data_IF_086190181789
#
_entry.id   IF_086190181789
#
_cell.length_a   1.000
_cell.length_b   1.000
_cell.length_c   1.000
_cell.angle_alpha   90.00
_cell.angle_beta   90.00
_cell.angle_gamma   90.00
#
_symmetry.space_group_name_H-M   'P 1'
#
loop_
_entity.id
_entity.type
_entity.pdbx_description
1 polymer ?
#
# COMPACT_ATOMS: atom_id res chain seq x y z
N UNK A 1 8.62 -10.63 -62.90
CA UNK A 1 9.09 -10.13 -61.42
C UNK A 1 7.04 -9.56 -60.56
N UNK A 2 6.20 -9.35 -61.68
CA UNK A 2 4.19 -9.53 -61.15
C UNK A 2 4.33 -10.38 -60.39
N UNK A 3 4.68 -11.98 -60.75
CA UNK A 3 4.18 -13.40 -60.54
C UNK A 3 4.99 -13.70 -58.64
N UNK A 4 5.87 -13.08 -58.61
CA UNK A 4 6.25 -13.40 -57.36
C UNK A 4 5.68 -12.69 -56.60
N UNK A 5 5.33 -11.13 -56.04
CA UNK A 5 4.72 -10.73 -55.60
C UNK A 5 2.92 -10.94 -55.05
N UNK A 6 2.26 -11.55 -55.78
CA UNK A 6 1.77 -12.27 -56.25
C UNK A 6 0.99 -13.48 -55.33
N UNK A 7 2.50 -14.38 -55.25
CA UNK A 7 2.59 -15.64 -54.63
C UNK A 7 2.74 -15.48 -52.96
N UNK A 8 3.64 -13.87 -52.88
CA UNK A 8 4.07 -13.59 -51.30
C UNK A 8 2.65 -13.13 -50.74
N UNK A 9 1.83 -12.22 -51.57
CA UNK A 9 0.91 -12.21 -50.82
C UNK A 9 -0.17 -13.05 -50.45
N UNK A 10 -0.43 -14.49 -51.10
CA UNK A 10 -1.27 -15.31 -50.91
C UNK A 10 -1.15 -16.01 -49.57
N UNK A 11 0.55 -15.85 -49.38
CA UNK A 11 1.33 -16.85 -48.05
C UNK A 11 0.86 -15.78 -47.01
N UNK A 12 0.70 -14.52 -46.93
CA UNK A 12 0.67 -13.47 -45.90
C UNK A 12 -0.82 -14.19 -45.79
N UNK A 13 -1.47 -13.79 -46.96
CA UNK A 13 -3.35 -13.97 -46.46
C UNK A 13 -3.54 -15.52 -46.06
N UNK A 14 -3.19 -16.20 -46.38
CA UNK A 14 -3.09 -18.31 -45.76
C UNK A 14 -2.31 -18.28 -43.90
N UNK A 15 -1.37 -17.37 -43.93
CA UNK A 15 -1.13 -17.26 -42.65
C UNK A 15 -1.66 -16.76 -41.65
N UNK A 16 -2.68 -15.55 -42.10
CA UNK A 16 -3.45 -14.57 -40.99
C UNK A 16 -4.75 -15.69 -41.38
N UNK A 17 -5.48 -15.97 -42.14
CA UNK A 17 -6.62 -17.57 -42.38
C UNK A 17 -6.52 -18.19 -41.03
N UNK A 18 -4.77 -19.00 -41.08
CA UNK A 18 -4.50 -20.24 -40.07
C UNK A 18 -5.08 -19.20 -38.54
N UNK A 19 -4.14 -18.28 -38.13
CA UNK A 19 -3.85 -17.55 -37.16
C UNK A 19 -5.38 -17.22 -36.62
N UNK A 20 -6.55 -16.53 -37.56
CA UNK A 20 -7.08 -16.40 -36.85
C UNK A 20 -8.42 -17.10 -36.33
N UNK A 21 -8.07 -18.36 -37.55
CA UNK A 21 -8.60 -19.68 -37.34
C UNK A 21 -8.68 -20.63 -35.74
N UNK A 22 -7.26 -19.92 -35.23
CA UNK A 22 -6.52 -20.83 -33.83
C UNK A 22 -7.17 -19.27 -32.82
N UNK A 23 -7.73 -18.66 -33.42
CA UNK A 23 -7.51 -17.30 -32.20
C UNK A 23 -9.25 -17.54 -31.49
N UNK A 24 -9.85 -17.93 -32.76
CA UNK A 24 -11.31 -17.92 -32.78
C UNK A 24 -11.51 -19.27 -31.85
N UNK A 25 -10.88 -20.13 -32.46
CA UNK A 25 -11.26 -21.73 -31.84
C UNK A 25 -10.61 -21.94 -30.40
N UNK A 26 -9.59 -21.04 -29.91
CA UNK A 26 -9.28 -21.07 -28.55
C UNK A 26 -10.33 -20.09 -27.60
N UNK A 27 -10.33 -19.11 -28.04
CA UNK A 27 -11.41 -18.53 -27.36
C UNK A 27 -13.07 -18.86 -27.22
N UNK A 28 -13.39 -19.77 -27.99
CA UNK A 28 -14.63 -20.48 -28.24
C UNK A 28 -14.57 -21.58 -27.01
N UNK A 29 -13.82 -22.38 -26.80
CA UNK A 29 -13.24 -23.47 -26.14
C UNK A 29 -12.88 -22.92 -25.15
N UNK A 30 -11.93 -21.89 -24.31
CA UNK A 30 -12.14 -20.99 -23.05
C UNK A 30 -13.49 -20.29 -22.86
N UNK A 31 -14.09 -19.83 -23.64
CA UNK A 31 -15.73 -19.54 -23.35
C UNK A 31 -16.38 -20.58 -22.69
N UNK A 32 -16.41 -21.51 -23.60
CA UNK A 32 -16.95 -23.06 -23.11
C UNK A 32 -16.80 -23.88 -21.94
N UNK A 33 -15.51 -23.93 -21.42
CA UNK A 33 -14.64 -24.24 -20.15
C UNK A 33 -14.49 -23.06 -18.77
N UNK A 34 -15.69 -22.47 -18.67
CA UNK A 34 -15.31 -21.30 -18.19
C UNK A 34 -16.35 -21.77 -17.18
N UNK A 35 -15.93 -22.21 -15.84
CA UNK A 35 -16.21 -22.59 -14.58
C UNK A 35 -17.66 -21.71 -13.98
N UNK A 36 -17.70 -20.26 -14.19
CA UNK A 36 -18.82 -19.09 -13.93
C UNK A 36 -19.78 -19.91 -14.86
N UNK A 37 -20.13 -20.94 -15.89
CA UNK A 37 -21.08 -21.21 -16.71
C UNK A 37 -21.68 -22.29 -16.50
N UNK A 38 -21.29 -23.34 -15.56
CA UNK A 38 -21.78 -24.69 -15.52
C UNK A 38 -21.90 -24.72 -14.11
N UNK A 39 -21.95 -23.40 -13.24
CA UNK A 39 -22.60 -23.75 -11.42
C UNK A 39 -23.85 -22.49 -11.11
N UNK A 40 -24.07 -22.14 -12.07
CA UNK A 40 -25.37 -20.94 -11.42
C UNK A 40 -27.03 -21.42 -11.82
N UNK A 41 -27.70 -21.78 -10.49
CA UNK A 41 -28.72 -22.50 -10.99
C UNK A 41 -30.08 -21.93 -11.54
N UNK A 42 -30.80 -22.35 -12.18
CA UNK A 42 -32.64 -22.68 -12.69
C UNK A 42 -33.03 -20.79 -13.20
N UNK A 43 -32.34 -19.85 -12.90
CA UNK A 43 -32.42 -18.34 -13.43
C UNK A 43 -32.03 -17.91 -14.69
N UNK A 44 -31.10 -18.94 -15.51
CA UNK A 44 -30.11 -18.76 -16.84
C UNK A 44 -30.68 -19.57 -17.57
N UNK A 45 -32.00 -20.25 -17.56
CA UNK A 45 -32.34 -21.35 -18.50
C UNK A 45 -32.91 -20.11 -20.31
N UNK A 46 -33.49 -19.04 -19.99
CA UNK A 46 -33.06 -17.90 -20.89
C UNK A 46 -32.36 -16.94 -21.46
N UNK A 47 -31.20 -16.54 -20.72
CA UNK A 47 -30.03 -16.20 -20.95
C UNK A 47 -29.51 -17.23 -21.72
N UNK A 48 -28.83 -18.52 -21.00
CA UNK A 48 -27.99 -19.55 -21.86
C UNK A 48 -28.51 -19.64 -23.50
N UNK A 49 -30.04 -19.44 -23.46
CA UNK A 49 -30.51 -20.09 -25.12
C UNK A 49 -30.04 -18.77 -25.79
N UNK A 50 -30.35 -17.54 -25.62
CA UNK A 50 -29.98 -16.52 -26.08
C UNK A 50 -28.77 -16.11 -26.77
N UNK A 51 -27.81 -16.07 -25.43
CA UNK A 51 -26.55 -15.89 -26.13
C UNK A 51 -25.90 -16.97 -26.92
N UNK A 52 -26.72 -18.35 -26.52
CA UNK A 52 -25.73 -19.92 -27.74
C UNK A 52 -26.48 -19.50 -28.91
N UNK A 53 -27.83 -18.85 -29.27
CA UNK A 53 -28.30 -18.12 -30.48
C UNK A 53 -27.56 -17.25 -30.65
N UNK A 54 -27.62 -16.39 -30.15
CA UNK A 54 -26.44 -15.05 -30.46
C UNK A 54 -24.83 -16.06 -31.11
N UNK A 55 -24.46 -16.57 -30.77
CA UNK A 55 -23.07 -17.28 -30.89
C UNK A 55 -22.94 -18.42 -32.03
N UNK A 56 -23.91 -18.85 -31.56
CA UNK A 56 -24.95 -20.00 -33.25
C UNK A 56 -24.96 -19.01 -34.23
N UNK A 57 -25.49 -17.83 -34.41
CA UNK A 57 -26.06 -17.55 -35.83
C UNK A 57 -25.27 -16.52 -36.67
N UNK A 58 -23.98 -16.29 -35.75
CA UNK A 58 -22.52 -15.75 -36.12
C UNK A 58 -21.87 -16.90 -37.14
N UNK A 59 -22.86 -17.48 -38.47
CA UNK A 59 -22.05 -17.93 -38.81
C UNK A 59 -20.65 -17.24 -39.66
N UNK A 60 -19.36 -18.25 -39.37
CA UNK A 60 -18.71 -18.02 -39.49
C UNK A 60 -18.16 -17.64 -40.86
N UNK A 61 -18.66 -18.70 -41.69
CA UNK A 61 -18.79 -18.33 -43.41
C UNK A 61 -19.59 -16.71 -43.36
N UNK A 62 -20.76 -16.78 -42.94
CA UNK A 62 -21.34 -15.43 -43.26
C UNK A 62 -20.14 -14.08 -42.89
N UNK A 63 -19.52 -13.90 -41.63
CA UNK A 63 -18.46 -13.12 -41.44
C UNK A 63 -17.22 -13.03 -42.24
N UNK A 64 -16.50 -14.07 -42.50
CA UNK A 64 -15.48 -14.64 -43.84
C UNK A 64 -15.67 -14.04 -44.98
N UNK A 65 -16.72 -14.64 -45.37
CA UNK A 65 -17.39 -13.88 -46.74
C UNK A 65 -17.42 -12.04 -46.55
N UNK A 66 -18.23 -11.77 -45.67
CA UNK A 66 -18.06 -10.32 -45.79
C UNK A 66 -17.04 -9.78 -45.61
N UNK A 67 -15.85 -10.16 -44.56
CA UNK A 67 -14.59 -9.86 -44.95
C UNK A 67 -13.51 -9.95 -46.35
N UNK A 68 -14.04 -10.98 -46.82
CA UNK A 68 -13.19 -11.43 -48.02
C UNK A 68 -13.74 -10.23 -49.49
N UNK A 69 -15.33 -9.93 -49.31
CA UNK A 69 -15.73 -9.21 -50.16
C UNK A 69 -15.22 -7.46 -49.96
N UNK A 70 -15.29 -7.48 -48.73
CA UNK A 70 -14.29 -5.83 -48.01
C UNK A 70 -12.81 -5.82 -48.56
N UNK A 71 -12.42 -6.99 -48.22
CA UNK A 71 -11.00 -7.33 -48.70
C UNK A 71 -10.68 -7.13 -50.38
N UNK A 72 -11.70 -7.67 -51.12
CA UNK A 72 -11.56 -7.46 -52.63
C UNK A 72 -11.70 -6.28 -53.62
N UNK A 73 -12.20 -5.01 -53.08
CA UNK A 73 -12.72 -3.67 -53.16
C UNK A 73 -11.51 -2.73 -52.62
N UNK A 74 -10.62 -2.12 -53.46
CA UNK A 74 -9.86 -0.91 -53.18
C UNK A 74 -10.17 0.27 -52.35
N UNK A 75 -11.96 0.06 -52.30
CA UNK A 75 -12.31 0.93 -51.90
C UNK A 75 -13.28 0.72 -50.00
N UNK A 76 -13.37 -0.50 -50.08
CA UNK A 76 -13.89 -1.26 -48.82
C UNK A 76 -12.58 -1.74 -47.89
N UNK A 77 -11.53 -2.12 -48.42
CA UNK A 77 -10.07 -2.69 -47.76
C UNK A 77 -9.62 -1.04 -46.85
N UNK A 78 -9.88 -0.21 -47.11
CA UNK A 78 -9.68 1.21 -46.39
C UNK A 78 -10.34 1.33 -45.45
N UNK A 79 -11.92 1.35 -45.60
CA UNK A 79 -12.79 1.54 -44.48
C UNK A 79 -12.71 0.28 -43.22
N UNK A 80 -11.83 -0.73 -43.81
CA UNK A 80 -11.60 -2.11 -43.02
C UNK A 80 -10.62 -1.39 -41.95
N UNK A 81 -9.30 -1.02 -42.53
CA UNK A 81 -8.38 -0.30 -42.06
C UNK A 81 -8.80 1.22 -41.00
N UNK A 82 -9.64 1.74 -41.69
CA UNK A 82 -10.20 2.82 -40.48
C UNK A 82 -10.79 1.97 -39.04
N UNK A 83 -11.64 1.27 -39.55
CA UNK A 83 -12.52 0.76 -38.39
C UNK A 83 -11.37 0.27 -37.33
N UNK A 84 -10.57 -0.89 -37.88
CA UNK A 84 -9.40 -1.35 -37.40
C UNK A 84 -8.43 -0.27 -36.19
N UNK A 85 -8.38 0.43 -36.78
CA UNK A 85 -7.87 2.31 -36.42
C UNK A 85 -8.49 2.54 -35.14
N UNK A 86 -10.00 2.63 -35.43
CA UNK A 86 -10.72 3.45 -34.16
C UNK A 86 -11.20 2.27 -33.14
N UNK A 87 -10.69 0.58 -33.61
CA UNK A 87 -10.72 -0.17 -32.09
C UNK A 87 -9.93 -0.42 -31.91
N UNK A 88 -8.39 -0.30 -32.22
CA UNK A 88 -7.26 0.24 -31.56
C UNK A 88 -7.29 1.49 -30.75
N UNK A 89 -7.55 2.53 -31.43
CA UNK A 89 -7.47 3.91 -30.69
C UNK A 89 -8.50 3.57 -29.27
N UNK A 90 -9.71 2.96 -29.11
CA UNK A 90 -10.55 2.77 -28.46
C UNK A 90 -9.81 1.71 -26.99
N UNK A 91 -9.35 0.93 -27.20
CA UNK A 91 -8.50 -0.17 -26.98
C UNK A 91 -7.27 0.62 -25.93
N UNK A 92 -6.62 1.32 -26.81
CA UNK A 92 -5.83 2.29 -25.89
C UNK A 92 -6.50 3.09 -25.24
N UNK A 93 -7.28 3.94 -25.22
CA UNK A 93 -7.96 4.47 -24.47
C UNK A 93 -8.20 3.71 -22.98
N UNK A 94 -8.86 2.81 -23.19
CA UNK A 94 -9.47 1.82 -22.44
C UNK A 94 -8.10 1.74 -21.41
N UNK A 95 -7.20 1.05 -21.92
CA UNK A 95 -5.65 0.84 -21.43
C UNK A 95 -5.06 2.20 -20.42
N UNK A 96 -5.19 3.21 -21.30
CA UNK A 96 -4.92 4.52 -20.79
C UNK A 96 -5.61 4.41 -19.46
N UNK A 97 -6.69 4.36 -19.54
CA UNK A 97 -8.05 5.05 -18.32
C UNK A 97 -7.56 3.77 -16.87
N UNK A 98 -7.39 2.65 -17.54
CA UNK A 98 -6.93 1.48 -16.30
C UNK A 98 -5.35 1.61 -16.04
N UNK A 99 -4.69 1.80 -16.83
CA UNK A 99 -3.34 2.31 -16.26
C UNK A 99 -2.83 3.45 -15.85
N UNK A 100 -3.72 5.02 -16.07
CA UNK A 100 -3.76 6.17 -15.24
C UNK A 100 -4.53 6.20 -13.70
N UNK A 101 -5.75 5.39 -13.94
CA UNK A 101 -6.30 5.13 -12.67
C UNK A 101 -6.05 4.10 -11.28
N UNK A 102 -4.76 2.76 -12.27
CA UNK A 102 -4.44 2.11 -10.84
C UNK A 102 -2.88 2.29 -10.76
N UNK A 103 -1.97 2.64 -11.58
CA UNK A 103 -0.97 3.00 -11.68
C UNK A 103 -0.24 4.18 -11.52
N UNK A 104 -0.80 5.02 -12.47
CA UNK A 104 -0.16 6.34 -12.67
C UNK A 104 -0.55 7.20 -11.12
N UNK A 105 -1.64 7.20 -10.98
CA UNK A 105 -1.90 8.01 -9.56
C UNK A 105 -1.15 7.17 -8.39
N UNK A 106 0.20 6.91 -8.43
CA UNK A 106 0.84 5.90 -6.95
C UNK A 106 1.59 6.81 -6.78
N UNK A 107 1.61 7.58 -5.38
CA UNK A 107 2.48 8.45 -4.88
C UNK A 107 3.38 8.06 -3.94
N UNK A 108 4.62 8.66 -4.02
CA UNK A 108 5.50 8.33 -2.48
C UNK A 108 5.89 9.72 -2.05
N UNK A 109 5.90 9.96 -0.72
CA UNK A 109 6.22 10.85 0.00
C UNK A 109 7.37 10.03 0.92
N UNK A 110 8.93 10.77 1.09
CA UNK A 110 9.53 10.24 1.89
C UNK A 110 10.23 11.45 2.49
N UNK A 111 9.52 12.13 3.86
CA UNK A 111 9.38 12.91 4.61
C UNK A 111 10.82 13.61 4.80
N UNK A 112 11.18 15.15 4.42
CA UNK A 112 12.36 15.58 4.33
C UNK A 112 13.14 15.79 5.98
N UNK A 113 14.54 15.37 5.66
CA UNK A 113 15.00 15.21 7.07
C UNK A 113 15.13 14.15 7.73
N UNK A 114 14.02 12.93 7.67
CA UNK A 114 14.33 11.52 7.91
C UNK A 114 15.31 10.80 7.44
N UNK A 115 16.28 11.19 6.19
CA UNK A 115 17.17 10.25 5.32
C UNK A 115 18.36 9.61 6.06
N UNK A 116 18.83 10.91 7.02
CA UNK A 116 19.57 10.16 7.97
C UNK A 116 18.85 9.70 9.54
N UNK A 117 19.74 9.06 10.32
CA UNK A 117 19.16 9.25 11.63
C UNK A 117 18.97 9.81 12.67
N UNK A 118 17.15 10.24 13.06
CA UNK A 118 16.98 10.84 14.13
C UNK A 118 17.09 10.00 15.17
N UNK A 119 17.70 10.57 16.68
CA UNK A 119 17.46 10.66 17.65
C UNK A 119 16.12 10.80 18.18
N UNK A 120 15.27 9.86 19.25
CA UNK A 120 14.39 9.41 19.66
C UNK A 120 14.18 9.95 20.91
N UNK A 121 15.03 10.68 21.33
CA UNK A 121 15.00 10.77 23.07
C UNK A 121 14.49 12.18 23.31
N UNK A 122 15.20 12.91 21.81
CA UNK A 122 14.49 14.56 21.74
C UNK A 122 13.00 14.56 21.03
N UNK A 123 11.90 15.44 21.45
CA UNK A 123 11.21 15.42 20.51
C UNK A 123 11.50 16.54 19.19
N UNK A 124 10.99 16.17 18.15
CA UNK A 124 11.48 16.77 16.62
C UNK A 124 10.50 16.82 15.62
N UNK A 125 10.32 17.88 15.25
CA UNK A 125 9.09 18.45 13.78
C UNK A 125 9.21 18.49 12.60
N UNK A 126 9.26 17.86 11.48
CA UNK A 126 9.50 16.95 10.37
C UNK A 126 8.16 17.93 9.13
N UNK A 127 8.05 19.08 8.75
CA UNK A 127 6.90 19.75 8.17
C UNK A 127 7.36 18.65 6.75
N UNK A 128 5.86 18.45 5.93
CA UNK A 128 5.73 18.17 4.44
C UNK A 128 4.33 19.02 4.02
N UNK A 129 4.69 19.38 2.77
CA UNK A 129 3.49 20.35 2.56
C UNK A 129 3.01 19.33 1.33
N UNK A 130 3.37 17.82 0.60
CA UNK A 130 2.80 17.25 -0.05
C UNK A 130 1.63 16.98 0.44
N UNK A 131 0.39 16.97 -0.30
CA UNK A 131 -0.44 16.33 0.17
C UNK A 131 -0.90 14.67 -0.97
N UNK A 132 -0.71 13.61 0.14
CA UNK A 132 -1.54 12.31 -0.43
C UNK A 132 -2.60 12.12 -0.41
N UNK A 133 -3.25 12.54 -1.95
CA UNK A 133 -4.84 11.94 -2.26
C UNK A 133 -4.91 10.43 -2.22
N UNK A 134 -5.73 10.05 -1.78
CA UNK A 134 -6.47 8.38 -1.95
C UNK A 134 -7.11 8.78 -3.23
N UNK A 135 -6.16 7.61 -4.16
CA UNK A 135 -6.79 7.33 -5.46
C UNK A 135 -7.51 6.11 -5.27
N UNK A 136 -7.74 5.19 -6.29
CA UNK A 136 -8.65 4.18 -5.98
C UNK A 136 -8.42 3.45 -4.23
N UNK A 137 -9.22 4.46 -3.70
CA UNK A 137 -9.77 3.25 -1.86
C UNK A 137 -8.69 3.83 -1.08
N UNK A 138 -9.38 4.21 0.62
CA UNK A 138 -8.85 4.56 1.60
C UNK A 138 -7.44 3.75 1.88
N UNK A 139 -6.58 3.86 0.75
CA UNK A 139 -5.62 2.69 1.13
C UNK A 139 -4.09 3.64 1.46
N UNK A 140 -3.21 3.23 1.83
CA UNK A 140 -1.85 3.92 2.17
C UNK A 140 -0.80 2.87 3.03
N UNK A 141 0.24 2.88 2.53
CA UNK A 141 1.28 2.30 3.30
C UNK A 141 2.09 3.15 3.91
N UNK A 142 3.12 2.68 4.87
CA UNK A 142 3.81 3.58 5.61
C UNK A 142 4.99 2.74 6.12
N UNK A 143 6.39 2.93 5.61
CA UNK A 143 7.37 2.37 5.75
C UNK A 143 8.37 3.41 6.52
N UNK A 144 8.99 2.67 7.75
CA UNK A 144 10.24 3.50 8.71
C UNK A 144 11.30 2.67 8.56
N UNK A 145 12.54 2.94 9.05
CA UNK A 145 13.78 2.45 9.87
C UNK A 145 13.47 2.58 11.36
N UNK A 146 13.23 1.61 12.57
CA UNK A 146 13.97 1.56 13.65
C UNK A 146 15.27 1.15 13.94
N UNK A 147 15.75 1.45 14.98
CA UNK A 147 17.15 1.05 16.04
C UNK A 147 16.58 1.18 17.60
N UNK A 148 16.38 0.39 18.09
CA UNK A 148 16.18 0.46 19.63
C UNK A 148 17.69 -0.07 20.23
N UNK A 149 18.08 1.27 21.25
CA UNK A 149 19.10 0.72 21.88
C UNK A 149 18.89 0.25 23.27
N UNK A 150 18.03 0.96 23.69
CA UNK A 150 17.42 0.01 24.76
C UNK A 150 16.01 0.17 25.48
N UNK A 151 15.47 -0.54 25.43
CA UNK A 151 14.19 -0.81 25.79
C UNK A 151 13.80 0.01 27.88
N UNK A 152 14.88 -0.30 28.07
CA UNK A 152 14.33 0.11 29.74
C UNK A 152 14.71 1.77 30.16
N UNK A 153 15.31 2.34 28.87
CA UNK A 153 15.31 3.77 29.89
C UNK A 153 14.79 4.53 29.71
N UNK A 154 13.26 3.90 30.06
CA UNK A 154 11.81 4.55 30.29
C UNK A 154 11.02 3.47 30.64
N UNK A 155 11.59 2.47 31.44
CA UNK A 155 10.16 1.72 31.66
C UNK A 155 9.26 2.04 32.65
N UNK A 156 8.13 1.29 32.26
CA UNK A 156 6.98 1.63 33.18
C UNK A 156 6.14 3.00 32.30
N UNK A 157 6.36 3.38 31.37
CA UNK A 157 5.98 4.14 30.32
C UNK A 157 5.55 3.95 29.39
N UNK A 158 4.69 4.11 28.33
CA UNK A 158 4.76 4.61 26.89
C UNK A 158 5.31 5.28 26.37
N UNK A 159 6.13 4.60 25.25
CA UNK A 159 7.35 5.62 24.69
C UNK A 159 6.69 6.53 23.24
N UNK A 160 6.86 7.59 22.88
CA UNK A 160 6.39 7.81 21.20
C UNK A 160 7.32 7.53 20.51
N UNK A 161 7.13 6.83 19.33
CA UNK A 161 8.11 7.26 18.47
C UNK A 161 7.82 8.22 17.16
N UNK A 162 6.92 7.67 16.63
CA UNK A 162 6.57 8.70 15.71
C UNK A 162 4.87 9.18 15.24
N UNK A 163 4.80 10.39 15.10
CA UNK A 163 3.08 10.77 14.56
C UNK A 163 3.16 11.32 13.34
N UNK A 164 2.28 11.64 12.55
CA UNK A 164 1.80 12.51 11.86
C UNK A 164 0.33 13.09 12.58
N UNK A 165 0.22 14.31 12.57
CA UNK A 165 -0.90 14.86 12.78
C UNK A 165 -0.64 17.06 12.44
N UNK A 166 -1.86 17.08 11.96
CA UNK A 166 -2.05 18.56 11.71
C UNK A 166 -2.43 19.30 13.68
N UNK A 167 -1.95 20.31 13.34
CA UNK A 167 -2.59 21.30 14.54
C UNK A 167 -3.87 21.30 14.43
N UNK A 168 -4.59 21.47 15.98
CA UNK A 168 -5.78 21.18 16.12
C UNK A 168 -5.93 22.87 15.76
N UNK A 169 -7.56 23.50 16.52
CA UNK A 169 -7.55 24.73 16.67
C UNK A 169 -7.09 25.47 17.55
N UNK A 170 -6.60 24.76 18.65
CA UNK A 170 -5.90 25.62 19.94
C UNK A 170 -4.59 25.93 19.42
N UNK A 171 -3.82 24.84 18.79
CA UNK A 171 -2.73 24.57 17.87
C UNK A 171 -1.77 23.73 18.69
N UNK A 172 -2.16 22.45 19.25
CA UNK A 172 -1.82 21.34 19.20
C UNK A 172 -1.88 20.42 18.72
N UNK A 173 -0.96 19.24 19.32
CA UNK A 173 -0.95 17.74 18.50
C UNK A 173 -1.34 16.53 19.07
N UNK A 174 -2.23 16.23 18.74
CA UNK A 174 -3.04 15.32 20.28
C UNK A 174 -3.51 14.01 19.39
N UNK A 175 -3.46 12.57 19.72
CA UNK A 175 -3.74 11.05 19.05
C UNK A 175 -4.64 11.13 18.35
N UNK A 176 -5.91 12.00 18.70
CA UNK A 176 -7.15 11.88 17.72
C UNK A 176 -7.32 12.63 16.72
N UNK A 177 -5.89 13.53 16.47
CA UNK A 177 -6.19 14.27 15.34
C UNK A 177 -4.81 13.99 14.44
N UNK A 178 -4.08 13.03 15.04
CA UNK A 178 -3.31 12.23 14.30
C UNK A 178 -3.60 11.44 12.96
N UNK A 179 -3.12 10.80 12.08
CA UNK A 179 -3.83 10.23 10.89
C UNK A 179 -2.78 8.95 11.48
N UNK A 180 -1.73 8.96 12.15
CA UNK A 180 -0.45 7.79 12.65
C UNK A 180 -0.21 7.63 13.90
N UNK A 181 -0.27 7.06 14.50
CA UNK A 181 0.61 7.59 16.05
C UNK A 181 1.13 6.04 16.47
N UNK A 182 2.57 6.21 16.50
CA UNK A 182 2.98 5.20 16.69
C UNK A 182 3.76 5.25 18.59
N UNK A 183 3.44 4.31 19.71
CA UNK A 183 4.24 4.00 20.09
C UNK A 183 4.88 2.25 20.81
N UNK A 184 6.20 2.56 21.55
CA UNK A 184 6.44 1.28 22.28
C UNK A 184 5.80 1.47 23.27
N UNK A 185 5.78 0.13 23.53
CA UNK A 185 4.81 -0.75 24.86
C UNK A 185 5.41 -0.28 26.16
N UNK A 186 5.22 0.09 27.44
CA UNK A 186 6.25 0.66 28.46
C UNK A 186 7.51 -0.59 29.02
N UNK A 187 6.96 -2.16 28.80
CA UNK A 187 7.36 -2.91 29.72
C UNK A 187 8.01 -4.19 28.52
N UNK A 188 7.17 -4.31 27.52
CA UNK A 188 7.37 -5.25 26.29
C UNK A 188 8.04 -4.51 24.96
N UNK A 189 9.09 -5.05 24.01
CA UNK A 189 9.77 -4.43 22.90
C UNK A 189 8.79 -4.29 21.85
N UNK A 190 7.24 -3.81 21.91
CA UNK A 190 6.05 -3.90 21.12
C UNK A 190 5.83 -3.17 20.54
N UNK A 191 5.34 -2.67 19.53
CA UNK A 191 5.21 -1.63 18.63
C UNK A 191 3.56 -0.79 18.45
N UNK A 192 3.25 -0.70 19.08
CA UNK A 192 1.49 -0.50 18.70
C UNK A 192 0.90 1.31 18.29
N UNK A 193 0.68 0.65 17.00
CA UNK A 193 0.28 1.86 15.93
C UNK A 193 -1.28 2.15 15.28
N UNK A 194 -1.72 2.85 16.08
CA UNK A 194 -3.25 3.79 15.97
C UNK A 194 -3.06 4.63 14.71
N UNK A 195 -4.34 4.45 13.83
CA UNK A 195 -4.99 5.37 13.16
C UNK A 195 -6.52 5.27 13.59
N UNK A 196 -6.43 6.74 13.90
CA UNK A 196 -7.44 7.57 14.44
C UNK A 196 -8.71 7.83 13.45
N UNK A 197 -9.79 7.85 14.11
CA UNK A 197 -11.69 7.96 13.48
C UNK A 197 -11.24 9.16 12.27
N UNK A 198 -11.74 9.28 10.88
CA UNK A 198 -12.08 10.33 9.90
C UNK A 198 -12.95 11.22 10.37
N UNK A 199 -14.09 10.95 11.36
CA UNK A 199 -15.21 11.89 11.61
C UNK A 199 -15.15 11.80 13.17
N UNK A 200 -14.93 12.47 13.86
CA UNK A 200 -15.38 12.81 15.17
C UNK A 200 -14.73 11.02 16.10
N UNK A 201 -13.49 11.13 16.22
CA UNK A 201 -12.78 10.21 17.32
C UNK A 201 -12.97 10.81 18.80
N UNK A 202 -14.36 10.99 19.02
CA UNK A 202 -14.86 11.46 20.32
C UNK A 202 -14.34 10.73 22.00
N UNK A 203 -13.09 10.03 21.66
CA UNK A 203 -12.46 9.33 22.43
C UNK A 203 -11.32 10.11 23.07
N UNK A 204 -11.04 10.58 24.21
CA UNK A 204 -10.11 10.98 24.79
C UNK A 204 -8.74 10.52 24.91
N UNK A 205 -8.33 9.94 23.83
CA UNK A 205 -7.07 8.91 23.51
C UNK A 205 -5.69 9.82 23.76
N UNK A 206 -4.77 9.53 24.50
CA UNK A 206 -3.58 10.13 24.90
C UNK A 206 -2.56 9.03 24.62
N UNK A 207 -0.80 9.00 24.42
CA UNK A 207 0.01 8.15 24.88
C UNK A 207 -0.05 7.07 25.64
N UNK A 208 -0.84 7.50 27.01
CA UNK A 208 -1.13 6.61 28.43
C UNK A 208 -2.00 5.95 28.30
N UNK A 209 -3.06 6.43 27.42
CA UNK A 209 -4.58 5.34 27.15
C UNK A 209 -4.19 4.45 27.04
N UNK A 210 -4.60 3.31 28.06
CA UNK A 210 -4.90 2.12 27.89
C UNK A 210 -4.67 1.04 26.47
N UNK A 211 -4.39 -0.12 26.25
CA UNK A 211 -4.05 -1.09 25.18
C UNK A 211 -5.25 -0.94 24.84
N UNK A 212 -6.24 -1.15 25.30
CA UNK A 212 -7.90 -1.18 24.68
C UNK A 212 -8.34 0.18 23.77
N UNK A 213 -8.56 0.83 24.83
CA UNK A 213 -8.52 3.05 24.13
C UNK A 213 -7.69 3.03 23.38
N UNK A 214 -6.77 2.84 23.28
CA UNK A 214 -5.41 2.83 22.11
C UNK A 214 -5.79 2.27 21.01
N UNK A 215 -6.30 0.92 20.89
CA UNK A 215 -6.34 -0.04 19.93
C UNK A 215 -7.32 0.01 19.09
N UNK A 216 -8.54 0.18 19.88
CA UNK A 216 -10.31 0.45 19.74
C UNK A 216 -10.92 1.55 19.96
N UNK A 217 -11.98 1.75 18.89
CA UNK A 217 -11.77 3.12 19.44
C UNK A 217 -13.34 2.77 20.19
N UNK A 218 -14.23 3.86 20.97
CA UNK A 218 -15.66 3.36 22.06
C UNK A 218 -16.89 2.52 21.19
N UNK A 219 -16.80 3.21 19.93
CA UNK A 219 -18.28 2.43 19.36
C UNK A 219 -17.46 1.15 18.27
N UNK A 220 -16.81 0.72 19.11
CA UNK A 220 -16.19 -1.29 18.54
C UNK A 220 -15.29 -0.73 17.60
N UNK A 221 -14.98 -0.24 16.75
CA UNK A 221 -14.01 0.03 15.46
C UNK A 221 -12.51 -0.27 15.83
N UNK A 222 -11.99 -1.50 14.85
CA UNK A 222 -10.30 -1.38 15.42
C UNK A 222 -9.48 -0.27 14.62
N UNK A 223 -8.94 0.45 15.76
CA UNK A 223 -7.97 2.09 15.24
C UNK A 223 -6.31 1.60 14.64
N UNK A 224 -6.14 0.61 15.60
CA UNK A 224 -4.83 0.22 15.74
C UNK A 224 -3.97 -1.56 15.50
N UNK A 225 -3.33 -2.08 15.50
CA UNK A 225 -2.29 -2.80 15.08
C UNK A 225 -0.78 -2.94 15.99
N UNK A 226 -0.43 -3.85 16.46
CA UNK A 226 0.28 -3.84 17.58
C UNK A 226 2.01 -4.78 17.61
N UNK A 227 2.11 -5.37 15.89
CA UNK A 227 3.38 -5.60 15.65
C UNK A 227 4.68 -5.99 17.19
N UNK A 228 4.44 -7.29 17.25
CA UNK A 228 4.61 -7.80 18.88
C UNK A 228 6.36 -7.60 19.31
N UNK A 229 6.99 -7.84 18.01
CA UNK A 229 8.24 -7.67 18.57
C UNK A 229 9.31 -7.26 17.66
N UNK A 230 10.18 -6.01 18.36
CA UNK A 230 11.01 -5.06 17.08
C UNK A 230 12.61 -5.44 17.95
N UNK A 231 13.35 -6.24 16.94
CA UNK A 231 14.42 -6.75 17.56
C UNK A 231 15.21 -5.55 17.87
N UNK A 232 15.78 -5.74 18.97
CA UNK A 232 17.11 -4.69 19.73
C UNK A 232 18.26 -4.58 19.15
N UNK A 233 18.88 -3.69 19.04
CA UNK A 233 20.18 -3.43 18.67
C UNK A 233 20.74 -3.81 17.20
N UNK A 234 19.36 -3.36 16.36
CA UNK A 234 19.87 -3.71 15.27
C UNK A 234 18.65 -2.69 14.10
N UNK A 235 19.14 -2.12 13.31
CA UNK A 235 18.25 -2.07 12.35
C UNK A 235 17.21 -2.96 11.78
N UNK A 236 15.66 -2.15 12.02
CA UNK A 236 14.31 -2.84 11.11
C UNK A 236 13.88 -2.14 10.82
N UNK A 237 13.58 -2.79 9.39
CA UNK A 237 12.19 -2.35 8.85
C UNK A 237 10.64 -2.28 9.10
N UNK A 238 10.57 -1.64 9.05
CA UNK A 238 8.63 -1.64 9.39
C UNK A 238 8.00 -1.53 8.29
N UNK A 239 7.19 -2.34 7.61
CA UNK A 239 5.79 -1.67 6.56
C UNK A 239 4.50 -2.17 7.20
N UNK A 240 4.00 -1.31 6.44
CA UNK A 240 2.39 -1.38 7.29
C UNK A 240 1.60 -0.52 5.93
N UNK A 241 0.73 -2.05 5.48
CA UNK A 241 0.09 -2.02 4.38
C UNK A 241 -1.14 -2.45 4.63
N UNK A 242 -2.08 -1.07 4.57
CA UNK A 242 -3.57 -0.68 4.43
C UNK A 242 -3.94 -0.61 3.35
N UNK A 243 -5.12 -1.64 3.24
CA UNK A 243 -5.77 -1.90 1.92
C UNK A 243 -7.15 -1.58 2.45
N UNK A 244 -8.47 -1.47 1.42
CA UNK A 244 -9.40 -1.33 1.98
C UNK A 244 -10.51 -2.51 1.41
N UNK A 245 -10.23 -3.43 0.23
CA UNK A 245 -10.89 -4.66 -0.11
C UNK A 245 -11.16 -5.25 1.60
N UNK A 246 -13.12 -5.76 1.47
CA UNK A 246 -13.76 -6.32 1.89
C UNK A 246 -13.49 -5.75 3.30
N UNK A 247 -14.11 -4.42 3.55
CA UNK A 247 -13.87 -3.29 4.50
C UNK A 247 -12.56 -3.22 5.57
N UNK A 248 -11.45 -4.02 4.94
CA UNK A 248 -9.91 -3.73 4.75
C UNK A 248 -9.23 -4.68 5.66
N UNK A 249 -7.66 -4.53 5.38
CA UNK A 249 -7.01 -5.27 5.96
C UNK A 249 -5.97 -4.74 6.24
N UNK A 250 -4.47 -4.80 7.43
CA UNK A 250 -3.70 -3.87 7.62
C UNK A 250 -2.64 -4.93 7.77
N UNK A 251 -1.72 -5.03 6.76
CA UNK A 251 -0.69 -6.05 6.75
C UNK A 251 0.56 -5.16 7.50
N UNK A 252 1.16 -6.06 8.08
CA UNK A 252 2.27 -5.55 8.30
C UNK A 252 3.60 -6.92 8.07
N UNK A 253 4.63 -5.81 7.76
CA UNK A 253 5.91 -6.37 7.22
C UNK A 253 7.38 -5.92 7.81
N UNK A 254 8.27 -7.10 8.57
CA UNK A 254 9.30 -6.67 9.32
C UNK A 254 10.50 -7.12 8.24
N UNK A 255 11.75 -6.54 8.00
CA UNK A 255 12.52 -6.78 7.47
C UNK A 255 11.76 -7.30 5.84
N UNK A 256 11.71 -6.47 5.31
CA UNK A 256 10.70 -6.64 3.78
C UNK A 256 9.97 -8.09 3.78
N UNK A 257 10.20 -8.91 4.78
CA UNK A 257 9.18 -9.98 4.71
C UNK A 257 7.67 -10.32 5.95
N UNK A 258 6.75 -10.72 4.98
CA UNK A 258 5.27 -10.70 5.83
C UNK A 258 5.36 -11.33 6.88
N UNK A 259 4.82 -10.57 8.05
CA UNK A 259 4.73 -10.63 9.24
C UNK A 259 2.88 -11.18 10.21
N UNK A 260 2.37 -10.20 9.75
CA UNK A 260 0.68 -10.57 9.98
C UNK A 260 -0.30 -9.98 9.54
N UNK A 261 -1.16 -9.86 9.64
CA UNK A 261 -2.17 -9.49 8.48
C UNK A 261 -3.22 -9.25 9.97
N UNK A 262 -3.83 -7.73 9.82
CA UNK A 262 -4.88 -7.53 10.63
C UNK A 262 -6.42 -7.44 9.89
N UNK A 263 -7.40 -8.21 10.27
CA UNK A 263 -8.97 -7.52 9.19
C UNK A 263 -9.69 -8.35 10.04
N UNK A 264 -11.20 -8.11 9.51
CA UNK A 264 -12.39 -8.43 10.03
C UNK A 264 -12.47 -10.20 11.09
N UNK A 265 -11.78 -11.06 10.33
CA UNK A 265 -11.48 -12.23 10.77
C UNK A 265 -10.94 -12.56 11.68
N UNK A 266 -9.79 -11.57 12.04
CA UNK A 266 -8.82 -12.16 12.51
C UNK A 266 -9.39 -10.97 14.33
N UNK A 267 -9.86 -9.98 13.94
CA UNK A 267 -9.90 -9.13 14.68
C UNK A 267 -11.46 -9.89 15.86
N UNK A 268 -12.10 -10.36 15.25
CA UNK A 268 -13.42 -10.86 15.91
C UNK A 268 -13.01 -12.32 16.03
N UNK A 269 -12.20 -13.18 16.23
CA UNK A 269 -11.82 -13.95 16.64
C UNK A 269 -12.43 -14.57 17.81
N UNK A 270 -12.98 -15.41 18.37
CA UNK A 270 -13.72 -15.82 19.89
C UNK A 270 -11.96 -16.32 20.58
N UNK A 271 -10.94 -16.96 19.75
CA UNK A 271 -10.10 -16.79 20.69
C UNK A 271 -9.16 -15.65 21.34
N UNK A 272 -9.32 -14.84 20.60
CA UNK A 272 -8.54 -13.48 20.99
C UNK A 272 -8.48 -12.98 22.66
N UNK A 273 -9.58 -13.68 23.12
CA UNK A 273 -9.93 -13.53 24.48
C UNK A 273 -9.00 -14.53 25.36
N UNK A 274 -8.26 -15.77 25.00
CA UNK A 274 -7.22 -16.07 25.77
C UNK A 274 -5.97 -16.00 24.50
N UNK A 275 -5.43 -15.10 24.39
CA UNK A 275 -4.36 -14.98 23.41
C UNK A 275 -3.81 -13.21 24.41
N UNK A 276 -2.28 -13.05 23.48
CA UNK A 276 -2.28 -11.75 24.15
C UNK A 276 -2.67 -11.15 23.37
N UNK A 277 -4.01 -10.77 22.88
CA UNK A 277 -4.64 -9.68 22.14
C UNK A 277 -5.69 -9.43 22.91
N UNK A 278 -5.86 -9.74 24.34
CA UNK A 278 -7.30 -9.25 24.94
C UNK A 278 -7.76 -7.64 24.41
N UNK A 279 -7.52 -6.93 24.22
CA UNK A 279 -8.26 -5.68 23.28
C UNK A 279 -8.84 -5.88 22.65
N UNK A 280 -9.05 -6.98 21.48
CA UNK A 280 -9.90 -7.25 20.77
C UNK A 280 -10.63 -8.14 21.36
N UNK A 281 -12.48 -7.88 21.21
CA UNK A 281 -13.41 -8.35 21.50
C UNK A 281 -14.54 -8.94 20.10
N UNK A 282 -14.78 -10.43 20.31
CA UNK A 282 -15.43 -10.99 19.26
C UNK A 282 -16.48 -9.60 18.53
N UNK A 283 -17.10 -8.86 18.91
CA UNK A 283 -17.96 -7.41 18.83
C UNK A 283 -17.40 -6.55 17.82
N UNK A 284 -15.78 -6.68 17.96
CA UNK A 284 -15.06 -5.50 17.44
C UNK A 284 -15.00 -5.79 15.97
N UNK A 285 -14.75 -4.34 15.02
CA UNK A 285 -14.71 -4.35 13.44
C UNK A 285 -13.42 -3.66 12.63
N UNK A 286 -12.40 -4.20 11.94
CA UNK A 286 -12.00 -2.91 11.06
C UNK A 286 -13.21 -2.77 10.02
N UNK A 287 -13.09 -0.83 10.07
CA UNK A 287 -13.30 -0.92 8.78
C UNK A 287 -12.62 0.71 8.08
N UNK A 288 -11.12 0.11 7.22
CA UNK A 288 -10.23 1.48 7.28
C UNK A 288 -11.20 2.25 6.38
N UNK A 289 -12.14 2.56 5.65
CA UNK A 289 -13.19 3.54 5.21
C UNK A 289 -13.56 4.72 6.34
N UNK A 290 -13.33 4.11 7.76
CA UNK A 290 -13.56 5.29 9.04
C UNK A 290 -12.25 5.93 9.15
N UNK A 291 -11.02 5.19 8.66
CA UNK A 291 -9.85 5.72 9.35
C UNK A 291 -9.23 7.03 8.46
N UNK A 292 -8.85 8.11 9.88
CA UNK A 292 -8.08 9.12 9.53
C UNK A 292 -6.67 8.83 8.31
N UNK A 293 -6.45 8.68 6.96
CA UNK A 293 -5.33 8.30 6.27
C UNK A 293 -4.71 9.21 5.79
N UNK A 294 -5.60 11.05 5.83
CA UNK A 294 -5.44 11.80 4.87
C UNK A 294 -4.05 12.26 5.02
N UNK A 295 -2.95 11.83 5.68
CA UNK A 295 -1.62 12.30 5.92
C UNK A 295 -1.29 14.43 6.22
N UNK A 296 -2.46 14.94 6.54
CA UNK A 296 -2.23 16.57 6.64
C UNK A 296 -1.13 17.19 7.87
N UNK A 297 -0.44 17.84 8.05
CA UNK A 297 0.15 18.15 8.64
C UNK A 297 1.73 18.32 9.21
N UNK A 298 2.13 17.35 10.24
CA UNK A 298 4.26 17.35 10.33
C UNK A 298 3.75 16.11 11.16
N UNK A 299 5.43 15.60 10.31
CA UNK A 299 5.79 14.55 11.18
C UNK A 299 6.48 14.46 12.42
N UNK A 300 5.92 14.14 13.55
CA UNK A 300 6.56 14.60 14.73
C UNK A 300 7.91 13.12 15.22
N UNK A 301 9.03 12.88 15.75
CA UNK A 301 9.92 11.96 16.13
C UNK A 301 9.98 11.93 17.34
N UNK A 302 9.61 11.17 18.04
CA UNK A 302 10.52 10.83 19.47
C UNK A 302 9.98 11.71 20.59
N UNK A 303 10.16 12.27 21.76
CA UNK A 303 9.81 12.74 22.64
C UNK A 303 10.79 12.85 23.92
N UNK A 304 10.76 14.21 25.13
CA UNK A 304 11.71 14.51 25.71
C UNK A 304 11.48 13.45 26.99
N UNK A 305 12.74 13.45 27.76
CA UNK A 305 12.62 12.54 28.53
C UNK A 305 12.33 13.45 30.22
N UNK A 306 12.09 14.51 30.37
CA UNK A 306 12.06 15.21 31.67
C UNK A 306 10.78 16.55 31.27
N UNK A 307 9.88 16.28 32.03
CA UNK A 307 8.79 17.17 31.83
C UNK A 307 8.08 17.47 31.11
N UNK A 308 7.95 16.54 29.54
CA UNK A 308 7.20 16.88 28.17
C UNK A 308 5.83 15.64 28.92
N UNK A 309 4.86 15.96 27.98
CA UNK A 309 3.72 15.16 27.96
C UNK A 309 3.83 13.68 27.20
N UNK A 310 5.05 14.10 26.25
CA UNK A 310 4.76 12.44 25.25
C UNK A 310 6.24 12.10 26.05
N UNK A 311 6.72 10.90 26.20
CA UNK A 311 8.33 10.29 26.62
C UNK A 311 8.71 9.64 25.43
N UNK A 312 9.65 9.76 24.87
CA UNK A 312 11.15 9.44 23.94
C UNK A 312 11.12 7.89 24.24
N UNK A 313 12.04 7.18 23.44
CA UNK A 313 11.93 6.08 23.52
C UNK A 313 14.03 6.02 23.20
N UNK A 314 14.98 5.42 24.21
CA UNK A 314 16.03 5.27 23.34
C UNK A 314 16.03 4.51 22.25
N UNK A 315 16.46 5.35 21.07
CA UNK A 315 16.83 4.40 19.54
C UNK A 315 16.87 5.45 19.04
N UNK A 316 16.82 5.05 17.33
CA UNK A 316 16.54 5.87 15.83
C UNK A 316 15.44 5.75 15.28
N UNK A 317 15.09 6.67 14.87
CA UNK A 317 14.19 6.50 13.33
C UNK A 317 15.04 7.14 12.21
N UNK A 318 14.53 6.32 11.11
CA UNK A 318 14.92 7.00 9.83
C UNK A 318 14.66 6.91 8.11
N UNK A 319 14.09 7.37 7.33
CA UNK A 319 13.64 7.21 6.21
C UNK A 319 11.56 7.07 6.34
N UNK A 320 11.18 8.00 7.19
CA UNK A 320 9.90 7.47 7.09
C UNK A 320 9.09 8.20 5.75
N UNK A 321 8.27 7.18 5.67
CA UNK A 321 8.08 7.06 3.77
C UNK A 321 7.00 6.68 3.80
N UNK A 322 5.73 7.56 2.91
CA UNK A 322 4.19 7.34 3.05
C UNK A 322 4.11 7.15 1.32
N UNK A 323 3.25 6.00 1.08
CA UNK A 323 2.74 5.73 -0.23
C UNK A 323 1.02 5.71 -0.12
N UNK A 324 0.42 6.72 -1.23
CA UNK A 324 -0.73 6.35 -1.37
C UNK A 324 -1.72 5.25 -1.84
N UNK A 325 -0.86 4.09 -1.76
CA UNK A 325 -1.64 2.80 -2.71
C UNK A 325 -0.99 1.63 -1.62
N UNK A 326 -1.29 0.45 -1.70
CA UNK A 326 -1.19 -1.23 -1.12
C UNK A 326 0.24 -1.18 -1.46
N UNK A 327 1.13 -1.15 -0.56
CA UNK A 327 2.27 -2.03 -1.38
C UNK A 327 2.29 -3.37 -1.46
N UNK A 328 2.85 -4.28 -2.56
CA UNK A 328 2.64 -5.46 -2.24
C UNK A 328 4.39 -6.16 -2.08
N UNK A 329 4.63 -8.08 -1.69
CA UNK A 329 5.52 -8.04 -1.03
C UNK A 329 7.08 -7.69 -1.60
N UNK A 330 7.12 -7.24 -3.10
CA UNK A 330 7.98 -7.41 -4.02
C UNK A 330 8.28 -5.77 -3.53
N UNK A 331 7.59 -4.49 -3.50
CA UNK A 331 7.69 -3.57 -3.36
C UNK A 331 8.12 -2.58 -1.97
N UNK A 332 7.67 -3.89 -0.95
CA UNK A 332 8.18 -3.74 0.54
C UNK A 332 9.65 -4.77 0.77
N UNK A 333 9.75 -5.66 0.16
CA UNK A 333 11.22 -5.91 -0.05
C UNK A 333 12.59 -4.65 -0.69
N UNK A 334 11.69 -3.93 -1.94
CA UNK A 334 12.53 -2.78 -2.38
C UNK A 334 12.76 -1.81 -1.87
N UNK A 335 11.97 -1.38 -1.00
CA UNK A 335 12.19 -0.26 0.34
C UNK A 335 13.33 -1.28 1.26
N UNK A 336 12.90 -2.11 1.81
CA UNK A 336 14.11 -2.57 2.91
C UNK A 336 15.36 -2.63 2.11
N UNK A 337 15.63 -3.25 0.86
CA UNK A 337 16.59 -3.67 0.10
C UNK A 337 17.50 -2.06 -0.10
N UNK A 338 17.11 -0.71 0.27
CA UNK A 338 17.39 0.48 0.10
C UNK A 338 18.29 0.75 1.14
N UNK A 339 17.90 -0.17 2.69
CA UNK A 339 19.01 0.36 3.78
C UNK A 339 17.67 1.28 4.89
N UNK A 340 18.54 1.63 5.88
CA UNK A 340 17.88 2.67 6.65
C UNK A 340 18.67 3.82 6.41
N UNK A 341 19.94 4.03 5.50
CA UNK A 341 20.71 5.32 5.43
C UNK A 341 20.64 5.38 3.73
N UNK A 342 20.52 6.98 3.12
CA UNK A 342 20.73 7.18 2.59
C UNK A 342 22.07 8.28 1.51
N UNK A 343 22.98 7.30 0.80
CA UNK A 343 24.80 7.77 1.04
C UNK A 343 25.48 6.98 -0.04
N UNK A 344 26.73 7.18 -0.36
CA UNK A 344 27.57 6.06 -0.91
C UNK A 344 27.73 4.83 -0.46
N UNK A 345 28.10 4.96 0.93
CA UNK A 345 28.75 4.13 1.65
C UNK A 345 27.78 3.26 2.09
N UNK A 346 26.36 2.88 2.52
CA UNK A 346 25.58 2.40 2.47
C UNK A 346 24.96 1.57 1.22
N UNK A 347 24.88 2.02 -0.22
CA UNK A 347 24.94 1.55 -1.43
C UNK A 347 26.42 0.15 -1.55
N UNK A 348 27.08 0.33 -1.05
CA UNK A 348 28.93 -0.09 -1.34
C UNK A 348 28.43 -1.30 0.05
N UNK A 349 27.12 -1.58 0.80
CA UNK A 349 26.73 -2.43 1.39
C UNK A 349 27.81 -2.34 2.96
N UNK A 350 28.35 -1.45 3.26
CA UNK A 350 29.55 -1.38 4.32
C UNK A 350 28.83 -0.68 5.16
N UNK A 351 27.47 -0.60 5.43
CA UNK A 351 26.65 -0.08 6.69
C UNK A 351 25.88 -1.48 7.22
N UNK A 352 26.22 -2.61 6.84
CA UNK A 352 25.92 -3.94 7.66
C UNK A 352 26.86 -4.54 8.43
N UNK A 353 28.49 -3.84 8.02
CA UNK A 353 29.45 -4.18 8.53
C UNK A 353 29.15 -3.05 10.15
N UNK A 354 29.82 -3.39 11.42
CA UNK A 354 29.46 -3.02 12.70
C UNK A 354 30.93 -1.88 12.10
N UNK A 355 31.35 -0.79 11.48
CA UNK A 355 31.66 0.48 11.17
C UNK A 355 31.28 1.38 11.82
N UNK A 356 31.35 1.38 13.10
CA UNK A 356 31.27 3.20 14.26
C UNK A 356 32.55 4.29 12.92
N UNK A 357 31.06 5.36 12.86
CA UNK A 357 31.93 6.34 12.69
C UNK A 357 32.41 7.07 11.46
N UNK A 358 32.79 8.61 11.73
CA UNK A 358 34.02 9.42 12.12
C UNK A 358 32.83 10.40 12.99
N UNK A 359 33.14 10.63 14.44
CA UNK A 359 33.21 11.48 14.64
C UNK A 359 33.11 12.90 14.34
N UNK A 360 32.03 13.50 15.22
CA UNK A 360 31.55 14.87 15.12
C UNK A 360 32.90 15.65 15.90
N UNK A 361 34.15 16.27 16.01
CA UNK A 361 34.36 16.91 16.70
C UNK A 361 33.73 18.38 17.04
N UNK A 362 33.02 18.70 17.88
CA UNK A 362 32.68 19.79 18.13
C UNK A 362 33.75 20.54 18.24
N UNK A 363 33.45 21.97 17.63
CA UNK A 363 34.81 22.75 17.94
C UNK A 363 34.02 23.32 19.79
N UNK A 364 35.07 22.97 20.40
CA UNK A 364 35.03 23.44 21.43
C UNK A 364 36.02 24.97 21.62
N UNK A 365 35.38 25.96 20.60
CA UNK A 365 35.60 27.32 20.84
C UNK A 365 34.87 28.53 20.62
N UNK A 366 33.79 28.77 21.57
CA UNK A 366 33.19 30.38 21.78
C UNK A 366 33.06 29.86 23.50
N UNK A 367 34.47 31.30 23.75
CA UNK A 367 34.71 31.51 25.07
C UNK A 367 34.17 31.71 25.62
N UNK A 368 34.13 31.50 27.67
CA UNK A 368 33.48 31.93 28.31
C UNK A 368 34.37 33.60 28.75
N UNK A 369 34.30 34.68 28.11
CA UNK A 369 34.56 35.98 28.65
C UNK A 369 33.59 36.30 29.85
N UNK A 370 33.95 35.89 30.83
CA UNK A 370 33.85 36.78 32.17
C UNK A 370 32.41 37.04 32.30
#
# INVERSE_FOLDING_TARGET
MSGVVAEANKGVLDNVKDSLSDFVSSSKEGIMNNGVVNKGSEAISASTQIVSSAVSNISVENTKDAIMNAMSDSSSSLYFIVVLLVIAAFVCYILYYIITDTVINQQKILIPGTEMPIICTEHRVYPFTQKLESGNGNKRTYCFWIYIFDISAARGQYRHVAHIAKKNADGDYSVKDSTIYIRLREEKNTLQVRFPMNKNDSDGVNINSTEQEFMVHSGGAVTGIEIEYIPLQRWVHVGIVINDIGGGTINVFIDGNYSKTENNQTVQDKNNVNSGREYYKPSNYLNVSKLNLNNEGELHIGGDKVGGETYGFSGLVSKFSIFNYDMNRNDIYKEYSAGPMKGVLASMGLSSYGIRNPIYKIKGSDALEQ
#
